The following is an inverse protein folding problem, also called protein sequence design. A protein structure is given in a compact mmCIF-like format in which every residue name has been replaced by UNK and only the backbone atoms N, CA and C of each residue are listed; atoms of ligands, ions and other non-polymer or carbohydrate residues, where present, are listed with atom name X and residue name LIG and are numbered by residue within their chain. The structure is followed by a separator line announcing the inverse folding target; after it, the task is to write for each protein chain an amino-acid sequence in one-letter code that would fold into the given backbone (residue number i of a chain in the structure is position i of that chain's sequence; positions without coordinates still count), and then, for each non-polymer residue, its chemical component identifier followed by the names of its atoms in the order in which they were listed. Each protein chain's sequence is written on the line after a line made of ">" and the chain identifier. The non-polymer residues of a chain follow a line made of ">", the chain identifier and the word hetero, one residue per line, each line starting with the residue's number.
data_IF_947284414011
#
_entry.id   IF_947284414011
#
_cell.length_a   1.000
_cell.length_b   1.000
_cell.length_c   1.000
_cell.angle_alpha   90.00
_cell.angle_beta   90.00
_cell.angle_gamma   90.00
#
_symmetry.space_group_name_H-M   'P 1'
#
loop_
_entity.id
_entity.type
_entity.pdbx_description
1 polymer ?
#
# COMPACT_ATOMS: atom_id res chain seq x y z
N UNK A 1 14.38 -33.46 25.46
CA UNK A 1 13.56 -32.65 24.92
C UNK A 1 13.98 -31.27 24.57
N UNK A 2 14.08 -30.96 23.18
CA UNK A 2 15.33 -30.29 22.95
C UNK A 2 14.74 -29.00 22.78
N UNK A 3 14.39 -28.21 23.60
CA UNK A 3 13.26 -26.69 23.39
C UNK A 3 13.66 -26.04 21.89
N UNK A 4 13.30 -25.94 20.96
CA UNK A 4 13.62 -24.87 19.84
C UNK A 4 13.23 -23.79 20.76
N UNK A 5 14.03 -22.86 20.84
CA UNK A 5 14.24 -21.25 21.16
C UNK A 5 13.51 -20.80 19.82
N UNK A 6 12.36 -20.23 19.61
CA UNK A 6 12.19 -19.22 18.60
C UNK A 6 12.93 -18.07 18.71
N UNK A 7 13.69 -17.18 18.67
CA UNK A 7 14.29 -15.93 18.61
C UNK A 7 13.29 -15.57 17.38
N UNK A 8 12.36 -14.66 18.06
CA UNK A 8 11.49 -13.58 17.61
C UNK A 8 12.61 -12.56 17.24
N UNK A 9 12.57 -12.20 16.08
CA UNK A 9 13.30 -10.74 15.65
C UNK A 9 12.05 -9.86 15.52
N UNK A 10 12.12 -9.69 16.84
CA UNK A 10 11.24 -8.41 17.35
C UNK A 10 11.70 -6.98 16.93
N UNK A 11 10.79 -5.98 16.15
CA UNK A 11 10.98 -5.11 15.75
C UNK A 11 11.25 -4.28 16.96
N UNK A 12 12.24 -3.81 16.99
CA UNK A 12 12.67 -2.60 17.69
C UNK A 12 12.39 -1.44 17.84
N UNK A 13 12.21 -0.70 18.61
CA UNK A 13 11.84 0.86 18.51
C UNK A 13 12.58 2.07 19.47
N UNK A 14 12.66 3.13 18.99
CA UNK A 14 13.79 3.98 19.00
C UNK A 14 13.16 5.11 19.33
N UNK A 15 13.46 5.90 20.17
CA UNK A 15 13.06 7.49 20.82
C UNK A 15 13.70 8.22 19.45
N UNK A 16 12.66 9.47 18.62
CA UNK A 16 13.14 10.24 17.71
C UNK A 16 14.08 11.12 17.73
N UNK A 17 14.14 11.39 19.59
CA UNK A 17 15.52 12.53 20.03
C UNK A 17 16.71 12.18 19.63
N UNK A 18 16.87 10.51 20.20
CA UNK A 18 17.94 9.93 19.54
C UNK A 18 18.60 9.65 18.29
N UNK A 19 17.57 10.28 17.80
CA UNK A 19 18.12 9.86 15.59
C UNK A 19 18.11 11.12 15.61
N UNK A 20 18.76 11.65 15.21
CA UNK A 20 18.80 12.52 13.91
C UNK A 20 17.94 12.83 12.53
N UNK A 21 17.41 13.53 11.71
CA UNK A 21 15.97 13.68 11.18
C UNK A 21 17.26 13.17 9.66
N UNK A 22 18.31 13.41 9.61
CA UNK A 22 19.79 13.07 8.69
C UNK A 22 19.71 11.29 8.67
N UNK A 23 19.46 10.72 9.35
CA UNK A 23 19.44 9.27 9.70
C UNK A 23 18.02 8.41 9.73
N UNK A 24 17.28 9.49 9.77
CA UNK A 24 15.97 9.04 9.22
C UNK A 24 15.17 8.30 8.11
N UNK A 25 15.24 6.95 7.90
CA UNK A 25 14.27 6.53 6.56
C UNK A 25 12.72 6.93 6.74
N UNK A 26 12.51 7.24 5.99
CA UNK A 26 10.71 7.69 5.78
C UNK A 26 10.32 7.09 4.82
N UNK A 27 9.13 6.49 5.06
CA UNK A 27 7.88 5.94 4.21
C UNK A 27 6.64 6.70 4.61
N UNK A 28 6.26 7.41 3.42
CA UNK A 28 5.12 8.28 3.18
C UNK A 28 4.00 7.02 2.31
N UNK A 29 3.05 6.80 2.50
CA UNK A 29 1.72 6.02 1.46
C UNK A 29 0.21 6.71 1.80
N UNK A 30 0.10 7.05 0.57
CA UNK A 30 -1.16 7.61 0.17
C UNK A 30 -2.34 6.92 -0.12
N UNK A 31 -3.13 6.21 0.43
CA UNK A 31 -4.32 5.39 -0.36
C UNK A 31 -5.24 5.71 -0.90
N UNK A 32 -6.13 6.09 -1.70
CA UNK A 32 -7.25 6.52 -2.33
C UNK A 32 -8.59 4.85 -2.57
N UNK A 33 -8.80 3.94 -1.66
CA UNK A 33 -9.72 3.38 -2.13
C UNK A 33 -10.96 3.88 -3.06
N UNK A 34 -10.97 2.60 -3.90
CA UNK A 34 -12.36 2.66 -4.54
C UNK A 34 -13.68 3.39 -4.21
N UNK A 35 -14.46 3.92 -4.84
CA UNK A 35 -15.91 4.64 -3.60
C UNK A 35 -15.76 5.18 -2.82
N UNK A 36 -14.70 5.66 -2.08
CA UNK A 36 -14.73 6.17 -1.11
C UNK A 36 -13.77 7.64 -1.47
N UNK A 37 -14.59 8.57 -0.38
CA UNK A 37 -14.71 9.82 -0.37
C UNK A 37 -13.70 10.56 0.66
N UNK A 38 -12.43 9.81 0.59
CA UNK A 38 -11.45 10.21 1.73
C UNK A 38 -10.05 9.37 1.14
N UNK A 39 -8.89 9.82 1.42
CA UNK A 39 -7.55 9.48 1.28
C UNK A 39 -6.80 9.36 2.60
N UNK A 40 -6.50 8.14 2.65
CA UNK A 40 -6.00 7.54 4.07
C UNK A 40 -4.48 7.55 3.72
N UNK A 41 -3.47 8.35 4.98
CA UNK A 41 -2.38 8.54 4.73
C UNK A 41 -1.57 7.98 5.66
N UNK A 42 -0.45 8.03 5.76
CA UNK A 42 0.30 6.83 6.47
C UNK A 42 1.63 7.30 6.34
N UNK A 43 2.40 7.13 7.79
CA UNK A 43 4.15 8.15 7.68
C UNK A 43 4.65 6.65 8.40
N UNK A 44 5.49 6.00 8.49
CA UNK A 44 6.77 5.60 9.25
C UNK A 44 8.00 5.70 9.18
N UNK A 45 8.53 6.04 10.46
CA UNK A 45 9.87 6.37 10.25
C UNK A 45 10.99 5.20 10.82
N UNK A 46 12.36 5.14 10.54
CA UNK A 46 13.10 3.96 10.48
C UNK A 46 14.62 4.58 10.70
N UNK A 47 15.10 3.87 11.91
CA UNK A 47 16.77 3.18 11.70
C UNK A 47 16.99 1.84 11.03
N UNK A 48 17.83 1.77 9.67
CA UNK A 48 18.00 0.81 9.20
C UNK A 48 17.00 0.37 9.29
N UNK A 49 17.13 -1.28 9.16
CA UNK A 49 16.29 -2.05 8.52
C UNK A 49 14.93 -2.52 9.45
N UNK A 50 14.75 -2.53 10.81
CA UNK A 50 14.14 -3.37 11.86
C UNK A 50 13.52 -2.51 12.56
N UNK A 51 14.50 -1.30 13.21
CA UNK A 51 13.92 -0.28 14.04
C UNK A 51 13.27 0.92 13.53
N UNK A 52 12.29 0.92 14.17
CA UNK A 52 11.07 2.56 14.06
C UNK A 52 11.61 3.35 15.16
N UNK A 53 10.96 4.23 14.35
CA UNK A 53 11.22 5.47 15.89
C UNK A 53 9.46 5.82 16.08
N UNK A 54 10.11 6.65 17.34
CA UNK A 54 8.60 6.98 17.83
C UNK A 54 8.84 8.50 18.03
N UNK A 55 7.99 9.83 17.81
CA UNK A 55 7.94 10.77 17.43
C UNK A 55 7.80 11.16 19.16
N UNK A 56 8.26 12.01 19.72
CA UNK A 56 8.15 12.38 20.98
C UNK A 56 7.57 13.61 21.25
N UNK A 57 7.44 14.03 22.52
CA UNK A 57 6.90 15.42 22.77
C UNK A 57 7.47 16.13 22.18
N UNK A 58 6.14 16.93 22.22
CA UNK A 58 6.24 18.33 20.61
C UNK A 58 6.41 17.99 19.05
N UNK A 59 7.07 16.76 19.07
CA UNK A 59 7.13 16.23 17.46
C UNK A 59 5.68 16.21 16.78
N UNK A 60 5.63 16.27 15.73
CA UNK A 60 3.76 15.80 14.79
C UNK A 60 4.72 15.45 13.59
N UNK A 61 3.64 14.94 12.58
CA UNK A 61 3.60 14.40 11.37
C UNK A 61 1.76 14.94 11.20
N UNK A 62 1.71 16.02 10.30
CA UNK A 62 1.25 16.48 9.44
C UNK A 62 0.74 16.16 8.32
N UNK A 63 -0.20 15.77 7.85
CA UNK A 63 -0.51 15.51 6.02
C UNK A 63 -1.62 16.74 5.58
N UNK A 64 -1.69 17.39 4.56
CA UNK A 64 -2.59 18.28 3.82
C UNK A 64 -2.55 18.04 2.38
N UNK A 65 -3.79 18.07 1.84
CA UNK A 65 -3.55 18.42 0.12
C UNK A 65 -5.10 18.90 0.45
N UNK A 66 -5.45 19.55 -1.09
CA UNK A 66 -6.77 19.75 -1.36
C UNK A 66 -7.87 21.09 -0.15
N UNK A 67 -6.63 22.07 0.64
CA UNK A 67 -7.25 23.00 1.29
C UNK A 67 -7.75 22.21 2.82
N UNK A 68 -7.45 20.70 3.15
CA UNK A 68 -7.42 19.99 4.17
C UNK A 68 -6.54 19.49 4.83
N UNK A 69 -6.06 19.25 6.02
CA UNK A 69 -5.02 19.10 6.84
C UNK A 69 -5.19 18.13 8.03
N UNK A 70 -4.62 17.07 8.61
CA UNK A 70 -4.64 16.55 9.47
C UNK A 70 -3.72 16.00 9.80
N UNK A 71 -3.17 15.93 11.26
CA UNK A 71 -2.22 15.44 12.32
C UNK A 71 -2.33 13.94 12.22
N UNK A 72 -1.44 13.41 11.80
CA UNK A 72 -1.52 11.40 11.71
C UNK A 72 -1.29 11.63 13.38
N UNK A 73 -1.84 10.09 13.94
CA UNK A 73 -2.03 9.84 14.97
C UNK A 73 -1.43 8.22 15.00
N UNK A 74 -0.39 8.41 16.41
CA UNK A 74 0.64 7.30 16.41
C UNK A 74 -0.53 5.98 16.38
N UNK A 75 -0.02 5.10 16.34
CA UNK A 75 -0.38 3.50 15.88
C UNK A 75 0.76 2.26 16.30
N UNK A 76 0.65 1.17 16.96
CA UNK A 76 1.64 0.41 17.38
C UNK A 76 0.98 -0.60 16.89
N UNK A 77 1.50 -2.02 16.00
CA UNK A 77 1.05 -2.75 16.32
C UNK A 77 2.00 -4.17 15.52
N UNK A 78 2.35 -5.02 16.47
CA UNK A 78 2.99 -5.94 16.27
C UNK A 78 4.45 -5.57 16.38
N UNK A 79 5.10 -4.54 17.16
CA UNK A 79 6.53 -4.15 16.77
C UNK A 79 6.08 -3.16 16.15
N UNK A 80 5.23 -3.02 14.62
CA UNK A 80 6.03 -1.45 13.91
C UNK A 80 4.92 -0.47 14.37
N UNK A 81 5.47 0.78 13.76
CA UNK A 81 5.42 1.90 14.59
C UNK A 81 5.12 3.13 13.47
N UNK A 82 3.65 3.22 13.58
CA UNK A 82 3.07 3.55 12.30
C UNK A 82 2.13 5.11 12.59
N UNK A 83 2.28 6.01 11.25
CA UNK A 83 0.97 7.17 11.81
C UNK A 83 0.46 7.61 11.28
N UNK A 84 -1.14 7.68 11.22
CA UNK A 84 -2.20 7.12 10.44
C UNK A 84 -3.38 8.43 10.51
N UNK A 85 -3.78 9.10 9.62
CA UNK A 85 -4.78 9.82 9.17
C UNK A 85 -5.63 10.18 7.89
N UNK A 86 -6.33 10.74 7.97
CA UNK A 86 -7.43 10.26 6.71
C UNK A 86 -7.91 12.32 6.26
N UNK A 87 -7.74 12.39 5.18
CA UNK A 87 -8.06 13.60 4.22
C UNK A 87 -9.11 13.75 3.71
N UNK A 88 -10.04 14.51 4.42
CA UNK A 88 -11.88 13.72 4.08
C UNK A 88 -11.82 14.84 2.73
N UNK A 89 -12.46 13.83 1.37
CA UNK A 89 -12.80 15.32 0.40
C UNK A 89 -11.77 14.90 -0.91
N UNK A 90 -10.59 14.68 -0.18
CA UNK A 90 -9.32 14.94 -0.91
C UNK A 90 -9.19 13.85 -1.74
N UNK A 91 -10.06 13.64 -3.04
CA UNK A 91 -9.78 12.85 -3.76
C UNK A 91 -9.59 13.18 -5.67
N UNK A 92 -9.62 14.44 -5.75
CA UNK A 92 -8.92 14.98 -7.33
C UNK A 92 -7.59 14.01 -7.30
N UNK A 93 -7.81 13.73 -8.78
CA UNK A 93 -6.78 13.84 -9.20
C UNK A 93 -5.59 14.93 -9.71
N UNK A 94 -4.13 14.72 -9.54
CA UNK A 94 -2.93 15.35 -9.64
C UNK A 94 -3.07 16.07 -8.10
N UNK A 95 -3.82 16.44 -7.17
CA UNK A 95 -4.22 17.07 -5.86
C UNK A 95 -2.50 16.50 -5.21
N UNK A 96 -1.93 17.57 -5.13
CA UNK A 96 -0.87 17.12 -4.27
C UNK A 96 -1.19 17.04 -2.62
N UNK A 97 -0.23 16.21 -2.25
CA UNK A 97 -0.49 16.06 -0.60
C UNK A 97 1.18 16.28 -0.29
N UNK A 98 0.92 16.68 0.65
CA UNK A 98 2.16 17.13 1.56
C UNK A 98 2.39 16.59 2.60
N UNK A 99 3.75 15.54 3.08
CA UNK A 99 4.01 15.38 4.52
C UNK A 99 4.58 16.47 5.01
N UNK A 100 4.71 16.98 6.13
CA UNK A 100 5.34 18.12 7.14
C UNK A 100 5.51 17.09 8.59
N UNK A 101 6.79 16.86 8.86
CA UNK A 101 7.34 15.92 10.20
C UNK A 101 7.70 17.09 10.82
N UNK A 102 7.22 17.87 11.95
CA UNK A 102 7.91 19.15 13.03
C UNK A 102 8.17 18.16 14.16
N UNK A 103 9.77 18.62 14.05
CA UNK A 103 10.76 17.89 14.89
C UNK A 103 10.63 18.99 16.05
N UNK A 104 11.25 19.18 17.15
CA UNK A 104 11.30 19.74 18.10
C UNK A 104 13.22 20.60 18.07
N UNK A 105 12.79 21.94 18.60
CA UNK A 105 14.36 22.60 18.84
C UNK A 105 15.60 22.29 18.16
N UNK A 106 15.86 21.21 19.00
CA UNK A 106 16.98 20.01 19.14
C UNK A 106 17.56 19.69 17.65
N UNK A 107 16.85 20.08 16.62
CA UNK A 107 17.14 18.59 15.74
C UNK A 107 16.08 19.55 14.37
N UNK A 108 16.42 19.43 12.87
CA UNK A 108 16.17 20.05 11.82
C UNK A 108 14.54 18.98 10.86
N UNK A 109 13.68 19.85 10.90
CA UNK A 109 12.24 19.13 10.38
C UNK A 109 12.55 18.87 9.27
N UNK A 110 11.39 18.07 8.55
CA UNK A 110 11.01 17.91 7.25
C UNK A 110 9.89 18.03 6.47
N UNK A 111 9.66 19.47 6.21
CA UNK A 111 8.21 19.64 6.28
C UNK A 111 7.72 19.83 4.76
N UNK A 112 8.64 19.49 3.92
CA UNK A 112 8.29 19.25 2.26
C UNK A 112 8.55 17.78 1.59
N UNK A 113 7.93 17.26 2.10
CA UNK A 113 7.74 15.02 1.28
C UNK A 113 6.59 16.03 0.60
N UNK A 114 6.39 15.43 -0.62
CA UNK A 114 5.05 15.92 -1.75
C UNK A 114 5.01 14.67 -2.61
N UNK A 115 3.80 14.09 -2.98
CA UNK A 115 3.45 13.28 -3.89
C UNK A 115 1.62 13.91 -4.46
N UNK A 116 1.44 13.65 -5.40
CA UNK A 116 -0.14 13.89 -6.35
C UNK A 116 -0.76 12.64 -6.14
N UNK A 117 -1.80 12.72 -6.36
CA UNK A 117 -3.24 11.73 -6.13
C UNK A 117 -2.87 11.54 -7.50
N UNK A 118 -2.62 10.28 -7.89
CA UNK A 118 -3.18 9.20 -9.30
C UNK A 118 -4.88 9.43 -9.90
N UNK A 119 -5.21 9.50 -11.38
CA UNK A 119 -6.26 9.84 -11.18
C UNK A 119 -6.75 7.91 -10.78
N UNK A 120 -7.92 8.19 -10.21
CA UNK A 120 -9.06 6.91 -9.95
C UNK A 120 -9.29 5.77 -10.37
N UNK A 121 -9.12 4.60 -10.17
CA UNK A 121 -9.48 3.20 -11.35
C UNK A 121 -10.65 3.07 -10.20
N UNK A 122 -11.81 2.57 -11.41
CA UNK A 122 -12.93 1.54 -10.74
C UNK A 122 -12.77 0.40 -11.82
N UNK A 123 -12.87 -0.90 -11.33
CA UNK A 123 -12.73 -2.03 -12.14
C UNK A 123 -14.34 -2.19 -12.61
N UNK A 124 -14.66 -2.31 -13.23
CA UNK A 124 -16.05 -2.85 -14.26
C UNK A 124 -16.32 -3.97 -14.38
N UNK A 125 -15.40 -5.25 -15.00
CA UNK A 125 -15.24 -6.18 -15.18
C UNK A 125 -13.60 -7.15 -14.75
N UNK A 126 -13.96 -8.00 -13.39
CA UNK A 126 -15.09 -8.98 -13.34
C UNK A 126 -15.54 -8.34 -11.97
N UNK A 127 -16.63 -8.75 -12.49
CA UNK A 127 -17.80 -8.88 -11.20
C UNK A 127 -17.58 -9.43 -9.94
N UNK A 128 -17.73 -8.62 -9.01
CA UNK A 128 -18.02 -9.72 -7.74
C UNK A 128 -19.01 -10.94 -7.49
N UNK A 129 -18.11 -12.25 -7.34
CA UNK A 129 -18.60 -13.80 -7.24
C UNK A 129 -19.01 -14.07 -8.38
N UNK A 130 -18.37 -13.81 -9.69
CA UNK A 130 -18.40 -14.41 -10.82
C UNK A 130 -17.44 -15.56 -10.66
N UNK A 131 -17.39 -16.44 -11.14
CA UNK A 131 -16.64 -17.97 -11.31
C UNK A 131 -16.59 -18.11 -12.61
N UNK A 132 -14.78 -18.01 -12.82
CA UNK A 132 -13.91 -18.40 -13.63
C UNK A 132 -12.98 -20.05 -13.58
N UNK A 133 -12.83 -20.17 -14.58
CA UNK A 133 -11.92 -21.72 -14.97
C UNK A 133 -10.79 -20.48 -15.11
N UNK A 134 -9.37 -21.44 -14.52
CA UNK A 134 -8.21 -21.28 -14.60
C UNK A 134 -7.69 -21.31 -15.94
N UNK A 135 -8.45 -22.16 -16.59
CA UNK A 135 -8.27 -22.24 -17.94
C UNK A 135 -8.65 -21.35 -18.80
N UNK A 136 -9.46 -20.10 -18.83
CA UNK A 136 -10.08 -19.50 -19.46
C UNK A 136 -9.31 -18.29 -19.14
N UNK A 137 -9.10 -17.38 -20.07
CA UNK A 137 -9.28 -15.86 -20.09
C UNK A 137 -9.38 -15.00 -18.99
N UNK A 138 -9.40 -14.17 -17.63
CA UNK A 138 -10.26 -13.54 -17.01
C UNK A 138 -10.04 -12.27 -17.57
N UNK A 139 -11.22 -11.41 -18.20
CA UNK A 139 -10.73 -10.16 -18.88
C UNK A 139 -11.38 -8.68 -17.80
N UNK A 140 -10.39 -8.34 -17.80
CA UNK A 140 -10.58 -7.18 -16.60
C UNK A 140 -10.01 -5.70 -16.91
N UNK A 141 -11.21 -4.97 -16.65
CA UNK A 141 -11.50 -3.25 -17.71
C UNK A 141 -12.01 -2.62 -16.63
N UNK A 142 -11.64 -1.69 -16.67
CA UNK A 142 -11.89 -0.99 -15.39
C UNK A 142 -12.10 1.01 -15.79
N UNK A 143 -13.02 1.93 -15.38
CA UNK A 143 -13.25 3.12 -15.47
C UNK A 143 -12.25 3.78 -14.76
N UNK A 144 -11.50 5.17 -16.31
CA UNK A 144 -10.30 5.75 -15.31
C UNK A 144 -10.78 6.92 -16.36
N UNK A 145 -10.07 8.57 -16.08
CA UNK A 145 -9.43 10.01 -16.74
C UNK A 145 -8.63 9.36 -17.15
N UNK A 146 -8.60 10.15 -18.13
CA UNK A 146 -7.01 10.16 -19.13
C UNK A 146 -6.05 10.13 -17.78
N UNK A 147 -5.08 8.83 -18.21
CA UNK A 147 -3.63 8.71 -17.29
C UNK A 147 -2.36 8.44 -18.11
N UNK A 148 -1.42 9.23 -18.11
CA UNK A 148 -0.15 8.43 -18.76
C UNK A 148 0.81 8.05 -17.75
N UNK A 149 0.10 7.40 -16.41
CA UNK A 149 0.68 6.16 -15.41
C UNK A 149 0.47 4.83 -16.02
N UNK A 150 1.07 3.81 -15.66
CA UNK A 150 1.09 2.39 -15.91
C UNK A 150 0.03 1.97 -15.01
N UNK A 151 -1.13 0.80 -14.73
CA UNK A 151 -1.54 -0.03 -14.11
C UNK A 151 -1.26 -1.55 -13.81
N UNK A 152 -1.59 -1.43 -12.42
CA UNK A 152 -0.76 -3.12 -12.18
C UNK A 152 -2.32 -3.65 -11.40
N UNK A 153 -2.31 -4.99 -12.45
CA UNK A 153 -3.51 -5.95 -12.19
C UNK A 153 -2.52 -7.52 -11.05
N UNK A 154 -3.12 -6.70 -10.04
CA UNK A 154 -2.87 -8.10 -8.60
C UNK A 154 -3.83 -9.18 -8.66
N UNK A 155 -3.45 -10.65 -8.23
CA UNK A 155 -3.85 -11.39 -8.33
C UNK A 155 -3.74 -12.01 -6.86
N UNK A 156 -4.67 -12.87 -5.94
CA UNK A 156 -4.05 -13.28 -4.40
C UNK A 156 -5.61 -14.12 -4.51
N UNK A 157 -5.22 -15.33 -3.71
CA UNK A 157 -6.38 -16.20 -3.02
C UNK A 157 -5.78 -17.67 -2.53
N UNK A 158 -6.20 -18.57 -1.38
CA UNK A 158 -5.54 -19.24 -0.79
C UNK A 158 -5.47 -20.73 -1.68
N UNK A 159 -6.05 -20.73 -2.52
CA UNK A 159 -5.72 -21.90 -3.62
C UNK A 159 -5.13 -21.67 -4.52
N UNK A 160 -4.10 -20.67 -4.83
CA UNK A 160 -3.51 -20.40 -6.21
C UNK A 160 -2.39 -19.05 -5.56
N UNK A 161 -1.15 -19.51 -6.78
CA UNK A 161 0.19 -18.54 -5.93
C UNK A 161 -0.62 -17.10 -6.61
N UNK A 162 0.11 -16.05 -5.83
CA UNK A 162 -0.07 -14.50 -5.81
C UNK A 162 0.63 -14.14 -7.74
N UNK A 163 0.03 -13.65 -8.33
CA UNK A 163 0.60 -12.91 -9.67
C UNK A 163 0.46 -11.75 -10.03
N UNK A 164 0.33 -11.30 -10.60
CA UNK A 164 0.65 -9.70 -11.74
C UNK A 164 0.58 -9.39 -13.12
N UNK A 165 -0.18 -8.64 -13.64
CA UNK A 165 0.26 -8.02 -15.11
C UNK A 165 0.38 -6.12 -14.65
N UNK A 166 1.06 -5.99 -15.93
CA UNK A 166 1.36 -4.54 -15.40
C UNK A 166 0.43 -4.05 -17.00
N UNK A 167 -0.14 -3.09 -17.25
CA UNK A 167 -1.20 -2.62 -18.32
C UNK A 167 -0.53 -1.27 -18.59
N UNK A 168 0.03 -0.96 -19.55
CA UNK A 168 0.73 0.32 -20.12
C UNK A 168 -0.06 1.57 -20.02
N UNK A 169 0.54 2.63 -20.22
CA UNK A 169 -0.50 4.07 -19.60
C UNK A 169 -1.73 4.03 -20.54
N UNK A 170 -2.55 4.90 -20.15
CA UNK A 170 -3.90 4.73 -21.19
C UNK A 170 -4.76 3.57 -21.25
N UNK A 171 -4.40 2.32 -21.28
CA UNK A 171 -4.92 1.47 -21.13
C UNK A 171 -6.10 1.01 -20.66
N UNK A 172 -7.42 1.00 -20.37
CA UNK A 172 -8.59 0.62 -19.63
C UNK A 172 -8.92 -1.02 -19.37
N UNK A 173 -8.33 -1.52 -20.19
CA UNK A 173 -8.94 -3.10 -20.01
C UNK A 173 -7.12 -3.90 -20.69
N UNK A 174 -7.45 -5.28 -19.77
CA UNK A 174 -6.59 -6.10 -19.58
C UNK A 174 -7.15 -7.69 -20.11
N UNK A 175 -6.44 -8.89 -20.48
CA UNK A 175 -6.68 -9.88 -20.23
C UNK A 175 -5.89 -10.43 -19.52
N UNK A 176 -5.95 -11.34 -18.18
CA UNK A 176 -5.34 -11.93 -17.66
C UNK A 176 -5.08 -13.66 -18.90
N UNK A 177 -4.06 -14.25 -19.02
CA UNK A 177 -4.23 -15.23 -19.31
C UNK A 177 -4.74 -16.67 -19.01
N UNK A 178 -5.02 -17.06 -19.59
CA UNK A 178 -5.75 -18.91 -19.23
C UNK A 178 -4.24 -19.27 -18.35
N UNK A 179 -4.32 -20.09 -17.44
CA UNK A 179 -3.16 -20.91 -16.61
C UNK A 179 -2.18 -19.29 -16.14
N UNK A 180 -2.48 -18.20 -15.89
CA UNK A 180 -1.73 -17.45 -15.34
C UNK A 180 -2.19 -17.35 -13.27
N UNK A 181 -3.76 -17.97 -12.55
CA UNK A 181 -4.05 -18.48 -11.45
C UNK A 181 -3.44 -19.62 -11.65
N UNK A 182 -2.23 -20.20 -11.23
CA UNK A 182 -1.79 -21.69 -10.72
C UNK A 182 -1.84 -21.74 -9.65
N UNK A 183 -2.33 -23.02 -9.34
CA UNK A 183 -2.22 -23.74 -8.26
C UNK A 183 -1.52 -23.34 -7.32
N UNK A 184 -1.45 -23.00 -5.54
CA UNK A 184 -0.41 -23.31 -4.59
C UNK A 184 -0.09 -25.11 -4.70
N UNK A 185 1.57 -24.56 -4.84
CA UNK A 185 2.58 -26.36 -4.85
C UNK A 185 2.74 -26.26 -3.37
N UNK A 186 1.89 -26.42 -2.67
CA UNK A 186 2.19 -26.74 -1.09
C UNK A 186 2.67 -28.55 -0.95
N UNK A 187 3.07 -28.66 -0.01
CA UNK A 187 3.31 -30.06 0.84
C UNK A 187 2.39 -29.92 1.42
N UNK A 188 1.41 -31.68 1.41
CA UNK A 188 0.06 -31.51 1.34
C UNK A 188 0.08 -31.50 2.58
N UNK A 189 -0.41 -30.94 3.57
CA UNK A 189 -0.73 -31.31 5.34
C UNK A 189 -1.26 -32.05 5.04
N UNK A 190 -1.14 -33.60 6.23
CA UNK A 190 -1.73 -34.60 6.35
C UNK A 190 -2.73 -34.25 6.75
N UNK A 191 -3.94 -34.93 6.33
CA UNK A 191 -5.61 -35.11 6.58
C UNK A 191 -6.13 -33.89 5.89
N UNK A 192 -5.11 -32.51 5.41
CA UNK A 192 -6.07 -31.74 4.83
C UNK A 192 -6.28 -31.48 3.11
N UNK A 193 -7.21 -32.14 2.59
CA UNK A 193 -7.06 -32.05 0.70
C UNK A 193 -7.01 -30.27 0.67
N UNK A 194 -6.16 -29.59 -0.16
CA UNK A 194 -5.74 -28.80 -0.91
C UNK A 194 -7.34 -27.65 -1.44
N UNK A 195 -7.55 -26.80 -1.55
CA UNK A 195 -8.50 -26.37 -1.73
C UNK A 195 -8.64 -26.15 -3.33
N UNK A 196 -9.64 -26.47 -4.14
CA UNK A 196 -9.10 -26.64 -5.66
C UNK A 196 -9.98 -25.04 -6.15
N UNK A 197 -10.76 -25.06 -5.33
CA UNK A 197 -11.82 -23.80 -5.51
C UNK A 197 -11.52 -22.78 -4.27
N UNK A 198 -11.55 -21.81 -4.93
CA UNK A 198 -11.37 -20.43 -3.91
C UNK A 198 -11.83 -18.86 -4.07
N UNK A 199 -11.76 -18.24 -3.85
CA UNK A 199 -11.84 -16.89 -3.41
C UNK A 199 -10.63 -15.97 -3.92
N UNK A 200 -10.76 -15.10 -5.09
CA UNK A 200 -9.69 -14.54 -5.47
C UNK A 200 -9.69 -13.45 -5.69
N UNK A 201 -9.26 -12.30 -5.22
CA UNK A 201 -9.01 -10.79 -5.10
C UNK A 201 -8.56 -10.36 -6.24
N UNK A 202 -8.79 -10.12 -6.96
CA UNK A 202 -8.28 -9.39 -8.47
C UNK A 202 -8.60 -7.46 -8.35
N UNK A 203 -6.82 -7.22 -7.96
CA UNK A 203 -6.61 -5.66 -7.34
C UNK A 203 -6.09 -5.06 -8.43
N UNK A 204 -6.77 -3.84 -8.53
CA UNK A 204 -6.21 -3.14 -9.84
C UNK A 204 -5.53 -1.70 -8.90
N UNK A 205 -4.17 -1.53 -9.10
CA UNK A 205 -3.55 -0.20 -8.58
C UNK A 205 -3.11 0.98 -9.76
N UNK A 206 -3.05 2.19 -8.95
CA UNK A 206 -2.19 2.97 -10.02
C UNK A 206 -1.46 3.71 -8.88
N UNK A 207 -0.48 4.02 -9.10
CA UNK A 207 0.51 4.67 -8.17
C UNK A 207 1.64 5.83 -9.03
N UNK A 208 1.65 7.00 -8.26
CA UNK A 208 2.57 7.82 -8.59
C UNK A 208 3.72 7.81 -7.26
N UNK A 209 4.79 8.14 -7.94
CA UNK A 209 5.80 8.38 -6.52
C UNK A 209 6.21 10.06 -6.44
N UNK A 210 6.32 10.00 -5.53
CA UNK A 210 6.87 11.62 -4.66
C UNK A 210 7.97 12.05 -4.81
N UNK A 211 8.32 13.23 -3.48
CA UNK A 211 9.74 13.79 -3.35
C UNK A 211 9.19 13.33 -2.24
N UNK A 212 10.54 12.87 -1.46
CA UNK A 212 11.09 12.99 -0.44
C UNK A 212 11.98 13.99 -0.01
N UNK A 213 11.61 14.87 1.64
CA UNK A 213 12.45 15.90 1.92
C UNK A 213 13.90 15.57 2.07
N UNK A 214 14.69 16.16 1.30
CA UNK A 214 16.22 15.98 2.11
C UNK A 214 16.66 15.78 3.12
N UNK A 215 16.00 16.73 4.29
CA UNK A 215 16.49 16.72 5.73
C UNK A 215 16.23 14.39 5.56
N UNK A 216 15.53 13.84 5.24
CA UNK A 216 15.77 12.59 5.41
C UNK A 216 17.26 12.05 4.96
N UNK A 217 17.60 10.87 5.03
CA UNK A 217 18.85 10.17 4.94
C UNK A 217 18.22 9.46 3.99
N UNK A 218 17.28 8.43 3.33
CA UNK A 218 16.67 8.29 2.71
C UNK A 218 15.08 7.85 2.42
N UNK A 219 14.31 7.03 1.69
CA UNK A 219 13.10 6.95 2.12
C UNK A 219 12.27 6.66 0.88
N UNK A 220 11.04 6.66 0.87
CA UNK A 220 9.81 6.60 -0.06
C UNK A 220 8.65 7.05 -0.19
N UNK A 221 7.89 7.70 -1.24
CA UNK A 221 7.03 8.64 -0.65
C UNK A 221 5.95 7.93 -1.94
N UNK A 222 4.52 7.65 -1.82
CA UNK A 222 4.17 7.51 -2.85
C UNK A 222 2.15 7.95 -2.62
N UNK A 223 1.86 7.77 -3.68
CA UNK A 223 -0.14 8.25 -4.12
C UNK A 223 -0.83 6.88 -4.74
N UNK A 224 -1.49 5.92 -4.72
CA UNK A 224 -1.87 5.04 -5.23
C UNK A 224 -3.78 5.27 -5.24
N UNK A 225 -4.19 4.57 -6.08
CA UNK A 225 -5.76 4.16 -6.09
C UNK A 225 -5.88 2.92 -6.60
N UNK A 226 -6.87 2.49 -5.90
CA UNK A 226 -7.14 1.13 -5.82
C UNK A 226 -8.49 0.68 -5.90
N UNK A 227 -8.43 -0.33 -6.79
CA UNK A 227 -9.99 -0.88 -7.17
C UNK A 227 -9.72 -2.82 -6.68
N UNK A 228 -10.79 -3.42 -5.87
CA UNK A 228 -10.74 -4.84 -5.58
C UNK A 228 -11.98 -5.02 -5.82
N UNK A 229 -12.34 -6.70 -6.48
CA UNK A 229 -12.78 -7.23 -6.82
C UNK A 229 -12.68 -8.69 -6.65
N UNK A 230 -13.90 -9.57 -5.68
CA UNK A 230 -13.53 -10.90 -5.46
C UNK A 230 -14.18 -11.87 -6.63
N UNK A 231 -12.98 -12.71 -6.94
CA UNK A 231 -14.09 -13.85 -7.85
C UNK A 231 -14.18 -15.51 -7.44
N UNK A 232 -14.71 -16.06 -7.49
CA UNK A 232 -14.58 -17.76 -7.81
C UNK A 232 -13.51 -18.45 -8.29
N UNK A 233 -12.22 -18.86 -8.23
CA UNK A 233 -11.60 -19.59 -9.48
C UNK A 233 -11.72 -21.17 -9.12
N UNK A 234 -12.00 -21.35 -10.08
CA UNK A 234 -12.25 -23.08 -10.47
C UNK A 234 -11.03 -23.62 -10.93
N UNK A 235 -10.52 -24.86 -10.91
CA UNK A 235 -9.98 -25.69 -11.94
C UNK A 235 -9.86 -25.57 -13.21
#
# INVERSE_FOLDING_TARGET
>A
MVGLVLVVAGCSTVQSKDVRTSGISATYVVTLPDGADVANVSASYRVGTLTFIELGDGESVTSSGGGKSVQLKHHKTAGVTDYDGQLDGVVSAGTEITFDLQRGSADESAPASTVKLPERVKLTAPQTGTTYSRRAPILVRFASGPSDLSSLVTWAGDCIEPGSLQLEAGRTEVSIPPGSLRPVTGTPTPGRKPATTCEVSITLTRRTEGTLDKAFKDGSIAAQTESSRQIISTP
#
